data_IF_127486613616
#
_entry.id   IF_127486613616
#
_cell.length_a   1.000
_cell.length_b   1.000
_cell.length_c   1.000
_cell.angle_alpha   90.00
_cell.angle_beta   90.00
_cell.angle_gamma   90.00
#
_symmetry.space_group_name_H-M   'P 1'
#
loop_
_entity.id
_entity.type
_entity.pdbx_description
1 polymer ?
#
# COMPACT_ATOMS: atom_id res chain seq x y z
N UNK A 1 7.69 -29.49 47.26
CA UNK A 1 7.89 -29.59 45.70
C UNK A 1 8.02 -28.13 45.54
N UNK A 2 9.39 -27.75 44.87
CA UNK A 2 9.47 -26.35 44.37
C UNK A 2 9.08 -25.99 43.24
N UNK A 3 8.67 -25.19 43.49
CA UNK A 3 8.46 -24.26 42.03
C UNK A 3 10.16 -23.99 41.57
N UNK A 4 10.46 -24.91 40.11
CA UNK A 4 10.99 -24.19 39.47
C UNK A 4 11.09 -22.82 38.57
N UNK A 5 11.99 -21.34 38.81
CA UNK A 5 11.60 -20.62 38.15
C UNK A 5 11.46 -20.79 36.64
N UNK A 6 10.75 -20.60 35.87
CA UNK A 6 10.71 -20.80 34.59
C UNK A 6 11.71 -19.49 33.79
N UNK A 7 12.28 -20.19 32.71
CA UNK A 7 13.20 -19.85 32.20
C UNK A 7 13.13 -18.49 31.18
N UNK A 8 13.58 -17.06 31.76
CA UNK A 8 13.54 -15.92 30.72
C UNK A 8 13.35 -16.38 29.29
N UNK A 9 12.16 -16.24 28.19
CA UNK A 9 12.22 -16.38 27.74
C UNK A 9 12.54 -15.32 26.30
N UNK A 10 13.74 -15.75 25.48
CA UNK A 10 14.60 -14.69 24.86
C UNK A 10 13.36 -13.73 24.03
N UNK A 11 13.10 -12.86 24.29
CA UNK A 11 12.40 -11.69 23.27
C UNK A 11 12.77 -12.15 22.13
N UNK A 12 12.06 -12.03 20.65
CA UNK A 12 12.15 -12.47 19.25
C UNK A 12 12.76 -11.13 19.02
N UNK A 13 13.77 -11.73 18.20
CA UNK A 13 14.66 -10.48 17.43
C UNK A 13 13.83 -9.20 16.84
N UNK A 14 14.17 -8.10 17.32
CA UNK A 14 13.07 -6.95 16.45
C UNK A 14 13.22 -6.75 15.35
N UNK A 15 12.31 -7.19 14.66
CA UNK A 15 12.17 -6.76 12.72
C UNK A 15 12.59 -4.82 12.57
N UNK A 16 13.66 -5.55 11.48
CA UNK A 16 14.46 -3.91 11.15
C UNK A 16 13.30 -2.65 11.12
N UNK A 17 12.16 -2.73 10.89
CA UNK A 17 11.40 -1.84 10.36
C UNK A 17 10.20 -2.08 11.62
N UNK A 18 10.00 -2.51 12.56
CA UNK A 18 9.27 -2.56 13.83
C UNK A 18 8.62 -0.65 14.32
N UNK A 19 9.49 -0.43 14.07
CA UNK A 19 8.89 1.24 14.81
C UNK A 19 8.69 2.36 13.67
N UNK A 20 8.57 1.58 12.30
CA UNK A 20 8.04 3.00 11.43
C UNK A 20 6.92 3.03 10.97
N UNK A 21 7.12 4.18 10.69
CA UNK A 21 5.06 4.58 10.35
C UNK A 21 5.69 5.02 9.16
N UNK A 22 4.34 5.67 8.67
CA UNK A 22 3.89 6.21 7.42
C UNK A 22 4.91 7.86 7.73
N UNK A 23 5.25 8.55 7.11
CA UNK A 23 5.57 9.97 7.04
C UNK A 23 3.94 10.74 7.31
N UNK A 24 3.92 11.77 7.98
CA UNK A 24 2.72 12.95 7.43
C UNK A 24 2.71 13.01 6.22
N UNK A 25 4.20 13.62 6.00
CA UNK A 25 4.04 14.63 4.40
C UNK A 25 3.37 13.19 3.17
N UNK A 26 3.61 12.07 3.26
CA UNK A 26 3.40 11.18 2.56
C UNK A 26 1.86 10.63 2.63
N UNK A 27 1.75 10.64 3.92
CA UNK A 27 0.16 10.32 4.55
C UNK A 27 -0.98 11.26 3.71
N UNK A 28 -0.10 12.51 4.12
CA UNK A 28 -1.35 13.50 3.58
C UNK A 28 -0.95 13.54 2.04
N UNK A 29 0.35 13.45 1.19
CA UNK A 29 0.06 13.52 0.13
C UNK A 29 -0.80 12.04 -0.88
N UNK A 30 -0.81 11.19 -0.01
CA UNK A 30 -1.43 10.37 -0.33
C UNK A 30 -2.94 10.09 -0.28
N UNK A 31 -3.32 10.77 0.97
CA UNK A 31 -4.91 11.47 0.99
C UNK A 31 -5.48 12.52 0.27
N UNK A 32 -4.59 13.12 -0.45
CA UNK A 32 -5.54 13.66 -1.66
C UNK A 32 -5.20 13.25 -2.82
N UNK A 33 -4.25 12.06 -3.37
CA UNK A 33 -4.27 11.14 -4.40
C UNK A 33 -5.50 10.50 -4.42
N UNK A 34 -5.90 9.88 -2.60
CA UNK A 34 -7.59 9.01 -2.96
C UNK A 34 -8.49 9.60 -2.95
N UNK A 35 -8.77 10.93 -3.84
CA UNK A 35 -9.89 11.94 -3.93
C UNK A 35 -11.22 11.02 -3.50
N UNK A 36 -11.27 11.82 -2.18
CA UNK A 36 -12.61 11.22 -1.06
C UNK A 36 -13.92 11.23 -1.84
N UNK A 37 -14.90 10.44 -2.22
CA UNK A 37 -16.31 10.82 -2.80
C UNK A 37 -17.03 10.58 -1.49
N UNK A 38 -17.57 11.45 -1.07
CA UNK A 38 -18.35 11.57 -0.15
C UNK A 38 -20.05 10.97 -0.03
N UNK A 39 -20.20 9.76 -1.36
CA UNK A 39 -21.08 9.24 -1.32
C UNK A 39 -20.60 7.73 -1.53
N UNK A 40 -21.44 6.66 -1.81
CA UNK A 40 -21.47 5.69 -2.74
C UNK A 40 -21.50 5.41 -3.74
N UNK A 41 -21.03 5.36 -4.80
CA UNK A 41 -20.48 5.04 -5.72
C UNK A 41 -19.95 3.65 -6.47
N UNK A 42 -20.33 3.27 -7.92
CA UNK A 42 -19.61 1.91 -8.43
C UNK A 42 -18.69 2.42 -9.24
N UNK A 43 -17.70 1.45 -8.80
CA UNK A 43 -16.08 1.77 -8.44
C UNK A 43 -15.53 1.93 -10.48
N UNK A 44 -16.52 1.38 -11.26
CA UNK A 44 -16.24 1.19 -12.84
C UNK A 44 -16.79 1.69 -13.39
N UNK A 45 -17.51 2.73 -12.96
CA UNK A 45 -18.79 4.03 -13.74
C UNK A 45 -19.90 2.98 -13.86
N UNK A 46 -20.87 3.72 -14.48
CA UNK A 46 -22.79 3.91 -14.21
C UNK A 46 -22.78 2.21 -14.23
N UNK A 47 -23.24 1.85 -13.52
CA UNK A 47 -23.61 0.28 -13.40
C UNK A 47 -22.53 -0.55 -13.80
N UNK A 48 -21.78 -0.17 -13.05
CA UNK A 48 -20.47 -1.48 -13.49
C UNK A 48 -19.77 -1.82 -12.41
N UNK A 49 -18.84 -2.56 -12.05
CA UNK A 49 -18.25 -2.93 -10.65
C UNK A 49 -18.77 -3.35 -9.58
N UNK A 50 -18.33 -2.66 -8.54
CA UNK A 50 -18.34 -2.61 -7.25
C UNK A 50 -18.84 -1.40 -5.87
N UNK A 51 -19.64 -2.00 -5.59
CA UNK A 51 -20.49 -0.80 -4.57
C UNK A 51 -19.01 -0.22 -3.56
N UNK A 52 -18.79 0.79 -3.40
CA UNK A 52 -17.55 1.55 -3.19
C UNK A 52 -18.32 2.83 -2.96
N UNK A 53 -16.87 3.93 -1.84
CA UNK A 53 -17.40 4.53 -1.34
C UNK A 53 -16.24 5.09 -0.29
N UNK A 54 -15.54 6.81 -0.26
CA UNK A 54 -15.18 7.38 0.39
C UNK A 54 -13.73 7.22 -0.65
N UNK A 55 -12.52 7.14 -0.28
CA UNK A 55 -11.27 6.42 -1.33
C UNK A 55 -11.25 5.62 -1.04
N UNK A 56 -12.02 4.83 -1.87
CA UNK A 56 -12.02 3.72 -2.33
C UNK A 56 -12.22 2.71 -1.78
N UNK A 57 -13.31 2.29 -0.71
CA UNK A 57 -13.55 1.65 0.00
C UNK A 57 -14.42 0.66 -0.43
N UNK A 58 -14.58 -0.90 -0.25
CA UNK A 58 -15.36 -1.75 -1.03
C UNK A 58 -16.56 -1.74 0.27
N UNK A 59 -17.77 -1.44 -0.50
CA UNK A 59 -19.15 -1.83 0.69
C UNK A 59 -19.52 -3.55 0.33
N UNK A 60 -19.44 -3.59 -0.95
CA UNK A 60 -19.98 -5.01 -1.07
C UNK A 60 -19.56 -5.00 -2.79
N UNK A 61 -19.43 -6.30 -3.28
CA UNK A 61 -19.17 -6.74 -4.68
C UNK A 61 -20.50 -6.93 -5.46
N UNK A 62 -20.30 -6.58 -6.46
CA UNK A 62 -21.47 -5.78 -7.13
C UNK A 62 -22.00 -4.24 -7.24
N UNK A 63 -22.89 -3.78 -8.13
CA UNK A 63 -23.14 -2.31 -8.38
C UNK A 63 -23.99 -2.29 -6.85
N UNK A 64 -23.69 -0.88 -6.15
CA UNK A 64 -24.37 -0.31 -5.75
C UNK A 64 -26.16 -0.02 -6.34
N UNK A 65 -27.15 -0.31 -4.82
CA UNK A 65 -28.70 0.01 -5.16
C UNK A 65 -28.35 1.35 -5.24
N UNK A 66 -30.19 1.79 -5.79
CA UNK A 66 -30.37 2.85 -6.05
C UNK A 66 -30.31 3.74 -4.54
N UNK A 67 -30.57 3.37 -3.61
CA UNK A 67 -30.45 3.87 -2.06
C UNK A 67 -29.12 4.14 -1.40
N UNK A 68 -28.53 3.17 -1.93
CA UNK A 68 -26.46 3.22 -1.80
C UNK A 68 -26.41 4.33 -2.44
N UNK A 69 -26.62 4.54 -3.61
CA UNK A 69 -26.34 5.71 -4.39
C UNK A 69 -26.98 7.14 -4.07
N UNK A 70 -27.53 7.47 -3.49
CA UNK A 70 -28.39 8.36 -2.74
C UNK A 70 -27.53 8.92 -1.30
N UNK A 71 -26.38 7.41 -0.54
CA UNK A 71 -26.41 7.72 0.39
C UNK A 71 -25.22 8.69 0.66
N UNK A 72 -25.26 9.39 1.60
CA UNK A 72 -23.90 10.19 1.45
C UNK A 72 -22.80 9.48 2.83
N UNK A 73 -21.72 10.12 2.94
CA UNK A 73 -20.84 9.87 3.78
C UNK A 73 -19.91 10.41 4.26
N UNK A 74 -19.91 11.00 5.71
CA UNK A 74 -19.17 12.04 6.07
C UNK A 74 -17.91 12.03 6.38
N UNK A 75 -17.10 13.05 6.18
CA UNK A 75 -15.68 13.15 6.59
C UNK A 75 -15.01 12.46 7.16
N UNK A 76 -14.97 11.90 8.42
CA UNK A 76 -14.68 11.55 9.49
C UNK A 76 -14.51 9.84 9.36
N UNK A 77 -15.93 9.49 8.80
CA UNK A 77 -15.91 8.10 8.67
C UNK A 77 -15.09 7.57 7.11
N UNK A 78 -14.48 8.60 6.29
CA UNK A 78 -14.11 8.39 5.38
C UNK A 78 -12.35 8.46 5.64
N UNK A 79 -12.12 9.26 6.98
CA UNK A 79 -10.88 9.37 7.28
C UNK A 79 -10.48 8.51 8.68
N UNK A 80 -11.26 7.97 9.44
CA UNK A 80 -11.29 7.24 9.89
C UNK A 80 -11.15 5.37 8.87
N UNK A 81 -11.77 5.28 8.35
CA UNK A 81 -11.34 3.90 7.15
C UNK A 81 -9.96 3.91 6.42
N UNK A 82 -9.82 5.18 5.66
CA UNK A 82 -8.18 6.15 5.16
C UNK A 82 -6.75 5.31 5.87
N UNK A 83 -7.30 6.02 7.57
CA UNK A 83 -6.31 5.53 8.39
C UNK A 83 -6.59 4.05 8.81
N UNK A 84 -6.75 3.05 8.92
CA UNK A 84 -7.28 1.65 9.11
C UNK A 84 -6.72 1.25 7.50
N UNK A 85 -6.69 1.73 7.03
CA UNK A 85 -6.32 1.28 5.94
C UNK A 85 -4.33 1.72 5.88
N UNK A 86 -4.33 2.44 5.99
CA UNK A 86 -2.74 3.24 6.26
C UNK A 86 -2.33 2.19 7.20
N UNK A 87 -2.85 1.84 8.10
CA UNK A 87 -2.15 1.39 9.09
C UNK A 87 -1.97 -0.27 8.87
N UNK A 88 -2.82 -0.85 8.24
CA UNK A 88 -3.08 -2.09 7.69
C UNK A 88 -1.88 -2.22 6.50
N UNK A 89 -1.25 -1.69 5.65
CA UNK A 89 -0.63 -1.62 4.74
C UNK A 89 0.89 -1.49 5.30
N UNK A 90 0.89 -0.88 6.61
CA UNK A 90 2.13 -0.14 7.38
C UNK A 90 2.45 -1.41 8.00
N UNK A 91 1.56 -2.16 8.84
CA UNK A 91 2.10 -3.62 9.51
C UNK A 91 2.03 -4.48 8.00
N UNK A 92 1.77 -4.93 7.32
CA UNK A 92 1.95 -5.57 6.06
C UNK A 92 3.39 -5.22 5.57
N UNK A 93 4.25 -4.02 5.07
CA UNK A 93 5.33 -4.03 4.85
C UNK A 93 6.48 -4.15 5.89
N UNK A 94 6.11 -4.10 7.06
CA UNK A 94 6.66 -4.37 8.51
C UNK A 94 7.14 -5.25 9.04
N UNK A 95 5.69 -6.32 8.38
CA UNK A 95 6.05 -7.86 8.41
C UNK A 95 6.71 -8.52 6.99
N UNK A 96 6.35 -7.92 6.29
CA UNK A 96 6.83 -8.41 5.12
C UNK A 96 8.41 -8.27 4.66
N UNK A 97 8.61 -6.59 5.46
CA UNK A 97 10.88 -6.65 4.58
C UNK A 97 11.63 -6.96 5.63
N UNK A 98 12.56 -7.58 5.63
CA UNK A 98 13.64 -8.31 6.43
C UNK A 98 14.78 -7.07 6.23
N UNK A 99 14.99 -6.41 5.47
CA UNK A 99 15.93 -5.57 5.40
C UNK A 99 15.34 -3.91 5.73
N UNK A 100 16.87 -3.04 6.26
CA UNK A 100 16.49 -1.75 6.83
C UNK A 100 15.96 -0.94 5.75
N UNK A 101 15.16 -0.24 5.39
CA UNK A 101 14.45 0.63 5.00
C UNK A 101 14.59 2.49 5.30
N UNK A 102 15.32 3.15 4.50
CA UNK A 102 14.67 4.42 5.04
C UNK A 102 13.15 5.39 4.87
N UNK A 103 12.74 6.33 5.55
CA UNK A 103 11.51 6.77 5.91
C UNK A 103 10.91 6.82 4.16
N UNK A 104 11.61 7.34 3.33
CA UNK A 104 11.06 7.26 1.75
C UNK A 104 10.90 6.40 0.90
N UNK A 105 11.82 4.93 1.53
CA UNK A 105 10.91 3.53 0.94
C UNK A 105 9.82 2.89 1.94
N UNK A 106 10.12 3.03 2.79
CA UNK A 106 9.20 2.77 3.65
C UNK A 106 7.77 3.37 3.52
N UNK A 107 7.59 4.71 2.99
CA UNK A 107 6.33 5.39 2.61
C UNK A 107 5.95 4.51 0.85
N UNK A 108 6.85 4.67 0.35
CA UNK A 108 6.71 3.97 -0.91
C UNK A 108 6.02 2.76 -1.01
N UNK A 109 6.46 1.63 -0.15
CA UNK A 109 5.67 0.65 -0.20
C UNK A 109 4.78 0.65 0.52
N UNK A 110 4.46 1.39 1.64
CA UNK A 110 2.81 1.43 2.14
C UNK A 110 2.14 2.22 1.15
N UNK A 111 2.31 3.15 0.61
CA UNK A 111 1.20 3.52 -0.53
C UNK A 111 1.18 2.40 -1.89
N UNK A 112 2.53 1.42 -2.66
CA UNK A 112 2.00 0.59 -3.18
C UNK A 112 1.25 -0.64 -2.60
N UNK A 113 1.17 -0.79 -1.38
CA UNK A 113 0.39 -1.86 -0.30
C UNK A 113 -0.59 -1.42 -0.39
N UNK A 114 -1.07 -0.17 -0.14
CA UNK A 114 -2.02 0.24 0.01
C UNK A 114 -2.91 0.43 -1.44
N UNK A 115 -2.53 0.71 -3.00
CA UNK A 115 -3.22 0.57 -3.66
C UNK A 115 -3.13 -0.97 -3.89
N UNK A 116 -2.06 -1.85 -4.49
CA UNK A 116 -2.04 -2.72 -5.26
C UNK A 116 -2.17 -3.72 -4.28
N UNK A 117 -2.57 -3.86 -2.87
CA UNK A 117 -2.59 -4.89 -2.04
C UNK A 117 -1.54 -5.65 -1.53
N UNK A 118 -1.14 -6.67 -0.60
CA UNK A 118 -0.03 -7.58 -0.26
C UNK A 118 0.30 -8.40 -1.38
N UNK A 119 -0.63 -9.32 -1.70
CA UNK A 119 -0.71 -9.61 -2.96
C UNK A 119 0.31 -8.82 -4.68
N UNK A 120 -0.42 -8.44 -4.75
CA UNK A 120 -0.12 -7.02 -5.58
C UNK A 120 1.41 -6.69 -5.37
N UNK A 121 1.78 -6.59 -3.96
CA UNK A 121 3.18 -5.94 -3.87
C UNK A 121 4.15 -6.92 -3.45
N UNK A 122 3.77 -8.14 -3.66
CA UNK A 122 4.94 -9.24 -2.98
C UNK A 122 5.93 -9.87 -4.02
N UNK A 123 6.15 -9.54 -5.23
CA UNK A 123 7.37 -9.17 -5.58
C UNK A 123 8.16 -8.03 -5.91
N UNK A 124 8.04 -6.73 -5.71
CA UNK A 124 8.72 -6.00 -4.63
C UNK A 124 8.99 -6.24 -3.45
N UNK A 125 8.23 -7.30 -2.71
CA UNK A 125 8.95 -7.37 -1.34
C UNK A 125 10.07 -8.33 -1.72
N UNK A 126 9.92 -9.12 -2.27
CA UNK A 126 10.63 -10.40 -2.71
C UNK A 126 12.51 -10.23 -3.33
N UNK A 127 12.01 -8.64 -3.99
CA UNK A 127 13.33 -7.67 -4.68
C UNK A 127 14.04 -7.28 -3.34
N UNK A 128 13.53 -6.27 -2.65
CA UNK A 128 13.84 -5.88 -1.99
C UNK A 128 14.13 -6.41 -0.79
N UNK A 129 14.18 -7.62 -0.54
CA UNK A 129 14.63 -8.93 1.01
C UNK A 129 15.50 -9.10 0.06
N UNK A 130 16.05 -9.34 -1.47
CA UNK A 130 17.30 -10.06 -1.89
C UNK A 130 18.08 -8.38 -2.05
N UNK A 131 18.08 -7.07 -1.49
CA UNK A 131 18.95 -5.78 -1.87
C UNK A 131 18.69 -5.79 -3.54
N UNK A 132 17.76 -6.28 -4.17
CA UNK A 132 17.42 -5.77 -5.28
C UNK A 132 16.39 -4.69 -5.79
N UNK A 133 17.47 -3.31 -4.92
CA UNK A 133 16.38 -2.07 -5.46
C UNK A 133 16.45 -1.78 -6.90
N UNK A 134 17.23 -1.62 -7.63
CA UNK A 134 16.79 -1.41 -8.74
C UNK A 134 15.86 -2.22 -9.17
N UNK A 135 16.11 -3.75 -9.51
CA UNK A 135 14.78 -4.42 -9.58
C UNK A 135 13.38 -4.05 -8.90
N UNK A 136 13.22 -3.83 -7.82
CA UNK A 136 12.47 -3.49 -7.25
C UNK A 136 11.39 -2.26 -7.70
N UNK A 137 12.60 -1.19 -8.17
CA UNK A 137 11.79 0.06 -9.07
C UNK A 137 11.42 -0.53 -10.26
N UNK A 138 12.02 -0.99 -10.92
CA UNK A 138 11.53 -1.17 -12.20
C UNK A 138 10.65 -2.35 -12.46
N UNK A 139 10.02 -3.08 -11.30
CA UNK A 139 8.91 -4.02 -11.20
C UNK A 139 7.83 -3.12 -10.83
N UNK A 140 7.98 -1.95 -9.60
CA UNK A 140 6.95 -0.90 -9.56
C UNK A 140 6.72 -0.27 -10.66
N UNK A 141 7.46 0.43 -11.67
CA UNK A 141 7.16 0.97 -12.75
C UNK A 141 6.07 0.10 -13.61
N UNK A 142 6.24 -1.15 -13.94
CA UNK A 142 5.41 -1.71 -14.58
C UNK A 142 4.39 -1.94 -13.79
N UNK A 143 3.93 -1.70 -13.03
CA UNK A 143 2.45 -2.03 -12.04
C UNK A 143 1.53 -0.89 -12.54
N UNK A 144 1.52 -0.70 -14.03
CA UNK A 144 0.43 0.73 -14.61
C UNK A 144 -0.77 -0.19 -15.22
N UNK A 145 -0.94 -1.42 -15.34
CA UNK A 145 -2.18 -2.00 -15.54
C UNK A 145 -2.92 -2.80 -14.60
N UNK A 146 -4.20 -2.44 -15.19
CA UNK A 146 -5.70 -3.07 -14.43
C UNK A 146 -6.16 -3.91 -15.42
N UNK A 147 -7.14 -5.25 -14.51
CA UNK A 147 -7.46 -5.96 -16.01
C UNK A 147 -9.01 -5.56 -15.75
N UNK A 148 -9.65 -5.64 -16.92
CA UNK A 148 -11.12 -4.88 -17.47
C UNK A 148 -11.59 -6.01 -18.04
N UNK A 149 -12.65 -6.16 -18.12
CA UNK A 149 -13.67 -7.48 -18.54
C UNK A 149 -14.27 -6.59 -19.70
N UNK A 150 -13.98 -7.05 -20.68
CA UNK A 150 -14.54 -6.27 -22.50
C UNK A 150 -14.87 -7.62 -22.83
N UNK A 151 -16.38 -7.32 -23.58
CA UNK A 151 -17.23 -8.74 -24.67
C UNK A 151 -16.94 -10.04 -23.98
N UNK A 152 -16.72 -10.16 -22.40
CA UNK A 152 -16.57 -11.50 -21.49
C UNK A 152 -15.31 -11.59 -21.71
N UNK A 153 -14.12 -11.20 -22.26
CA UNK A 153 -12.96 -11.24 -22.36
C UNK A 153 -11.81 -10.28 -21.25
N UNK A 154 -11.11 -10.77 -20.14
CA UNK A 154 -10.18 -10.23 -19.64
C UNK A 154 -9.55 -9.83 -20.15
N UNK A 155 -9.01 -8.21 -20.15
CA UNK A 155 -8.51 -7.73 -21.20
C UNK A 155 -7.33 -6.75 -20.02
N UNK A 156 -5.83 -7.06 -20.25
CA UNK A 156 -4.81 -5.86 -19.41
C UNK A 156 -5.10 -4.59 -20.07
N UNK A 157 -5.57 -3.26 -19.71
CA UNK A 157 -5.36 -2.27 -19.92
C UNK A 157 -4.61 -1.11 -19.04
N UNK A 158 -3.74 -0.27 -19.70
CA UNK A 158 -2.81 0.86 -19.25
C UNK A 158 -3.95 1.96 -18.18
N UNK A 159 -3.59 1.75 -16.63
CA UNK A 159 -4.38 3.07 -16.18
C UNK A 159 -3.76 3.89 -15.91
N UNK A 160 -3.69 5.03 -16.62
CA UNK A 160 -3.24 6.30 -16.91
C UNK A 160 -2.69 6.91 -15.28
N UNK A 161 -3.89 6.85 -14.71
CA UNK A 161 -3.74 7.32 -12.91
C UNK A 161 -2.50 6.74 -12.42
N UNK A 162 -2.30 5.59 -12.93
CA UNK A 162 -1.09 4.79 -12.53
C UNK A 162 0.34 5.10 -12.60
N UNK A 163 0.61 5.92 -13.71
CA UNK A 163 1.94 5.96 -14.18
C UNK A 163 2.74 6.44 -13.34
N UNK A 164 2.14 8.02 -12.93
CA UNK A 164 2.96 8.93 -12.18
C UNK A 164 2.94 8.32 -10.62
N UNK A 165 2.07 7.93 -10.26
CA UNK A 165 1.71 7.29 -8.66
C UNK A 165 3.05 6.01 -8.87
N UNK A 166 3.24 5.26 -9.80
CA UNK A 166 4.43 3.86 -9.92
C UNK A 166 5.57 4.90 -10.34
N UNK A 167 5.72 5.73 -10.99
CA UNK A 167 7.03 6.36 -10.85
C UNK A 167 7.58 7.21 -9.68
N UNK A 168 6.74 7.85 -8.39
CA UNK A 168 7.00 8.31 -7.62
C UNK A 168 7.31 7.21 -6.53
N UNK A 169 6.86 5.97 -6.35
CA UNK A 169 6.56 5.02 -5.72
C UNK A 169 8.12 4.09 -5.94
N UNK A 170 8.29 4.14 -7.49
CA UNK A 170 9.39 3.82 -7.59
C UNK A 170 10.80 4.59 -6.62
N UNK A 171 10.50 5.97 -7.03
CA UNK A 171 11.86 6.80 -7.38
C UNK A 171 12.97 6.48 -5.70
N UNK A 172 12.49 6.02 -4.78
CA UNK A 172 13.28 5.72 -3.46
C UNK A 172 14.10 4.94 -3.63
N UNK A 173 13.78 3.89 -4.82
CA UNK A 173 14.74 2.45 -5.37
C UNK A 173 15.29 3.32 -6.40
N UNK A 174 15.08 3.75 -6.81
CA UNK A 174 16.53 3.72 -8.41
C UNK A 174 17.84 3.99 -7.85
N UNK A 175 17.69 5.54 -7.21
CA UNK A 175 19.52 5.64 -6.36
C UNK A 175 19.93 3.85 -5.00
N UNK A 176 20.99 3.63 -5.64
CA UNK A 176 21.42 2.81 -4.81
C UNK A 176 21.83 3.14 -3.24
N UNK A 177 21.55 2.97 -2.36
CA UNK A 177 22.18 3.49 -0.78
C UNK A 177 23.97 3.39 -1.41
N UNK A 178 23.62 5.08 -1.34
CA UNK A 178 25.32 5.45 -0.87
C UNK A 178 25.84 4.69 0.47
N UNK A 179 26.81 3.42 0.25
CA UNK A 179 27.05 2.94 1.25
C UNK A 179 28.15 3.88 1.95
N UNK A 180 27.34 4.42 3.41
CA UNK A 180 27.95 4.69 3.98
C UNK A 180 29.83 4.75 4.18
N UNK A 181 30.44 4.85 3.41
CA UNK A 181 31.95 4.94 3.34
C UNK A 181 32.47 5.30 3.98
N UNK A 182 32.82 4.13 5.11
CA UNK A 182 33.79 4.36 6.74
C UNK A 182 34.99 5.37 6.02
N UNK A 183 34.65 6.59 7.09
CA UNK A 183 35.57 7.28 7.06
C UNK A 183 36.02 6.76 8.90
N UNK A 184 36.83 5.86 8.52
CA UNK A 184 37.86 5.99 10.30
C UNK A 184 39.31 6.06 9.41
N UNK A 185 39.60 7.16 9.88
CA UNK A 185 41.11 7.44 10.02
C UNK A 185 41.24 8.38 11.30
#
# INVERSE_FOLDING_TARGET
MLNKPAKPQAAAPATPNASMSMSTDARASMRVTEKAIYKYYNDMGKNKGNCTWGAGILAHKGVCSSEELGRLVNAQSVDIVFGQKVAEAERIVRRSIKVDLNQAQFDALCSLTYNAGPTGASDTFLLINRSDFVGAAANINRMIKVSIVKNGKKTKVVARGLIKRRAEESAPFRAQPVAASALSK
#
